data_IF_349807447226
#
_entry.id   IF_349807447226
#
_cell.length_a   1.000
_cell.length_b   1.000
_cell.length_c   1.000
_cell.angle_alpha   90.00
_cell.angle_beta   90.00
_cell.angle_gamma   90.00
#
_symmetry.space_group_name_H-M   'P 1'
#
loop_
_entity.id
_entity.type
_entity.pdbx_description
1 polymer ?
#
# COMPACT_ATOMS: atom_id res chain seq x y z
N UNK A 1 -0.99 -12.53 7.04
CA UNK A 1 -0.01 -12.07 7.35
C UNK A 1 0.85 -12.87 8.52
N UNK A 2 -0.09 -13.85 9.01
CA UNK A 2 0.30 -14.84 10.30
C UNK A 2 1.61 -15.69 9.60
N UNK A 3 1.42 -16.29 8.77
CA UNK A 3 2.32 -16.95 7.91
C UNK A 3 3.59 -16.49 8.24
N UNK A 4 3.56 -15.31 7.94
CA UNK A 4 4.95 -14.83 8.15
C UNK A 4 5.40 -13.52 9.35
N UNK A 5 4.58 -14.24 10.62
CA UNK A 5 4.82 -14.26 12.01
C UNK A 5 4.18 -12.59 11.89
N UNK A 6 3.34 -11.68 11.39
CA UNK A 6 2.93 -10.51 11.10
C UNK A 6 1.52 -9.92 11.69
N UNK A 7 0.78 -10.08 12.86
CA UNK A 7 -0.29 -9.87 13.47
C UNK A 7 -1.36 -8.76 12.58
N UNK A 8 -1.92 -8.81 11.79
CA UNK A 8 -2.89 -7.69 11.79
C UNK A 8 -4.05 -8.02 11.59
N UNK A 9 -4.88 -8.77 12.56
CA UNK A 9 -6.20 -9.66 12.45
C UNK A 9 -7.24 -8.46 13.46
N UNK A 10 -6.40 -7.40 14.63
CA UNK A 10 -6.62 -6.03 14.63
C UNK A 10 -7.19 -5.27 13.68
N UNK A 11 -6.25 -4.99 12.16
CA UNK A 11 -6.70 -3.94 11.41
C UNK A 11 -8.13 -4.54 10.66
N UNK A 12 -8.74 -2.82 10.51
CA UNK A 12 -10.31 -3.08 9.51
C UNK A 12 -9.93 -2.19 8.41
N UNK A 13 -10.20 -1.88 7.20
CA UNK A 13 -10.45 -0.78 6.26
C UNK A 13 -11.16 0.32 6.45
N UNK A 14 -9.89 1.51 6.29
CA UNK A 14 -10.61 2.85 6.93
C UNK A 14 -10.63 3.27 5.63
N UNK A 15 -11.84 4.67 5.55
CA UNK A 15 -11.62 5.42 4.46
C UNK A 15 -10.55 6.59 4.60
N UNK A 16 -9.72 6.42 3.60
CA UNK A 16 -8.74 7.42 3.18
C UNK A 16 -9.47 8.95 3.44
N UNK A 17 -9.01 9.34 4.26
CA UNK A 17 -8.88 10.96 4.63
C UNK A 17 -8.08 12.01 3.84
N UNK A 18 -8.70 13.33 3.41
CA UNK A 18 -7.71 14.38 3.15
C UNK A 18 -6.58 14.59 4.05
N UNK A 19 -7.03 15.01 5.20
CA UNK A 19 -6.11 15.18 6.53
C UNK A 19 -4.87 14.14 6.71
N UNK A 20 -5.03 13.01 6.33
CA UNK A 20 -4.05 11.74 6.28
C UNK A 20 -3.05 11.94 5.12
N UNK A 21 -3.92 12.41 3.93
CA UNK A 21 -2.62 12.75 2.80
C UNK A 21 -2.05 13.52 2.71
N UNK A 22 -2.45 14.92 3.31
CA UNK A 22 -1.67 16.08 3.80
C UNK A 22 -0.76 16.24 4.73
N UNK A 23 -0.69 15.06 5.54
CA UNK A 23 0.12 14.31 6.81
C UNK A 23 1.32 13.87 6.34
N UNK A 24 1.25 12.85 5.05
CA UNK A 24 2.14 12.38 4.70
C UNK A 24 3.33 12.86 3.56
N UNK A 25 4.29 12.18 3.71
CA UNK A 25 5.69 12.70 3.10
C UNK A 25 5.61 11.83 1.90
N UNK A 26 5.08 10.71 1.74
CA UNK A 26 4.79 9.56 0.79
C UNK A 26 3.37 9.51 0.64
N UNK A 27 2.77 9.16 -0.68
CA UNK A 27 1.39 8.50 -0.95
C UNK A 27 1.86 7.55 -2.01
N UNK A 28 1.27 6.43 -1.96
CA UNK A 28 1.35 5.26 -2.39
C UNK A 28 -0.04 4.55 -2.67
N UNK A 29 -0.27 4.47 -4.15
CA UNK A 29 -1.53 4.55 -4.78
C UNK A 29 -1.45 2.66 -5.49
N UNK A 30 -2.40 2.02 -5.07
CA UNK A 30 -2.50 0.38 -5.42
C UNK A 30 -3.49 0.05 -6.27
N UNK A 31 -3.84 0.73 -7.03
CA UNK A 31 -5.24 0.64 -8.06
C UNK A 31 -6.55 0.95 -7.92
N UNK A 32 -7.02 2.01 -7.31
CA UNK A 32 -7.73 3.04 -6.67
C UNK A 32 -7.72 4.20 -7.87
N UNK A 33 -7.40 4.19 -8.71
CA UNK A 33 -7.15 5.37 -9.61
C UNK A 33 -7.42 6.84 -9.08
N UNK A 34 -7.45 7.88 -9.98
CA UNK A 34 -6.83 9.25 -9.55
C UNK A 34 -7.99 10.06 -8.25
N UNK A 35 -8.72 8.96 -7.62
CA UNK A 35 -9.28 9.42 -6.77
C UNK A 35 -8.79 10.33 -5.57
N UNK A 36 -7.23 10.85 -5.41
CA UNK A 36 -6.90 11.40 -4.45
C UNK A 36 -6.94 12.65 -4.95
N UNK A 37 -6.77 13.66 -4.47
CA UNK A 37 -6.76 14.66 -4.75
C UNK A 37 -5.25 14.99 -4.86
N UNK A 38 -4.41 15.62 -5.41
CA UNK A 38 -2.46 16.29 -5.34
C UNK A 38 -2.18 17.04 -4.71
N UNK A 39 -2.14 16.60 -3.87
CA UNK A 39 -1.33 17.65 -2.61
C UNK A 39 0.27 18.47 -3.18
N UNK A 40 1.05 19.30 -2.98
CA UNK A 40 2.14 19.62 -3.84
C UNK A 40 3.29 19.22 -2.93
N UNK A 41 4.17 19.49 -3.17
CA UNK A 41 5.18 18.79 -1.95
C UNK A 41 5.54 17.56 -1.71
N UNK A 42 4.54 16.97 -1.73
CA UNK A 42 4.74 15.30 -1.67
C UNK A 42 4.90 14.17 -3.14
N UNK A 43 5.51 13.01 -2.70
CA UNK A 43 5.89 11.78 -3.48
C UNK A 43 4.75 11.20 -3.28
N UNK A 44 4.49 10.94 -5.15
CA UNK A 44 3.43 9.84 -5.43
C UNK A 44 3.64 8.90 -6.32
N UNK A 45 3.56 7.84 -5.45
CA UNK A 45 3.76 6.57 -6.53
C UNK A 45 2.65 5.46 -6.69
N UNK A 46 2.55 5.64 -8.39
CA UNK A 46 1.74 4.35 -8.49
C UNK A 46 1.85 3.20 -8.57
N UNK A 47 1.27 2.16 -7.70
CA UNK A 47 2.32 0.63 -7.87
C UNK A 47 1.11 -0.24 -8.11
N UNK A 48 0.96 -0.28 -9.70
CA UNK A 48 0.06 -1.35 -10.14
C UNK A 48 0.50 -2.48 -9.33
N UNK A 49 -0.74 -3.44 -8.94
CA UNK A 49 -0.86 -4.64 -8.40
C UNK A 49 -2.05 -5.57 -9.07
N UNK A 50 -1.93 -6.81 -9.08
CA UNK A 50 -3.22 -7.42 -9.31
C UNK A 50 -4.37 -7.82 -8.01
N UNK A 51 -5.04 -7.53 -8.48
CA UNK A 51 -6.28 -7.85 -7.62
C UNK A 51 -6.51 -9.21 -7.11
N UNK A 52 -6.25 -9.84 -5.71
CA UNK A 52 -6.55 -11.27 -5.74
C UNK A 52 -8.00 -11.36 -4.89
N UNK A 53 -9.29 -10.20 -5.10
CA UNK A 53 -10.42 -10.36 -4.30
C UNK A 53 -11.08 -11.52 -5.53
N UNK A 54 -11.79 -12.48 -4.36
CA UNK A 54 -12.47 -13.70 -4.67
C UNK A 54 -11.79 -14.89 -5.12
N UNK A 55 -10.17 -14.48 -4.73
CA UNK A 55 -8.98 -15.68 -5.70
C UNK A 55 -8.85 -16.31 -4.30
N UNK A 56 -7.81 -18.15 -4.21
CA UNK A 56 -7.39 -18.29 -2.99
C UNK A 56 -6.04 -17.86 -2.65
N UNK A 57 -5.42 -18.36 -1.12
CA UNK A 57 -4.46 -17.69 -0.20
C UNK A 57 -3.33 -17.46 -1.58
N UNK A 58 -2.64 -18.75 -2.46
CA UNK A 58 -2.18 -18.57 -3.81
C UNK A 58 -1.79 -17.40 -4.44
N UNK A 59 -2.51 -16.67 -4.66
CA UNK A 59 -2.68 -15.21 -5.91
C UNK A 59 -2.68 -14.20 -4.41
N UNK A 60 -2.55 -14.32 -3.52
CA UNK A 60 -2.14 -13.21 -2.13
C UNK A 60 -0.65 -13.13 -2.08
N UNK A 61 -0.03 -14.43 -2.24
CA UNK A 61 1.04 -14.62 -1.43
C UNK A 61 1.92 -13.34 -2.26
N UNK A 62 2.37 -13.84 -3.89
CA UNK A 62 3.06 -13.25 -4.98
C UNK A 62 2.92 -11.79 -4.57
N UNK A 63 1.69 -11.07 -4.25
CA UNK A 63 1.11 -9.70 -4.06
C UNK A 63 1.82 -9.35 -2.61
N UNK A 64 1.63 -9.81 -1.86
CA UNK A 64 2.38 -9.48 -0.71
C UNK A 64 4.02 -9.63 -0.68
N UNK A 65 4.27 -10.51 -1.06
CA UNK A 65 5.98 -10.49 -1.85
C UNK A 65 6.58 -9.66 -2.36
N UNK A 66 6.07 -9.18 -3.04
CA UNK A 66 6.13 -8.00 -4.16
C UNK A 66 6.37 -6.50 -3.28
N UNK A 67 4.98 -6.06 -2.38
CA UNK A 67 4.41 -5.08 -1.49
C UNK A 67 6.15 -5.07 -0.55
N UNK A 68 6.20 -6.16 0.24
CA UNK A 68 7.98 -6.16 0.62
C UNK A 68 8.68 -6.06 -0.48
N UNK A 69 9.08 -6.30 -1.34
CA UNK A 69 10.30 -5.77 -1.82
C UNK A 69 10.19 -4.27 -1.80
N UNK A 70 9.11 -3.62 -2.78
CA UNK A 70 9.12 -2.02 -3.07
C UNK A 70 9.12 -1.36 -1.45
N UNK A 71 8.83 -1.82 -0.61
CA UNK A 71 8.53 -0.99 0.78
C UNK A 71 10.12 -1.40 1.49
N UNK A 72 10.54 -2.40 0.93
CA UNK A 72 12.11 -2.22 1.99
C UNK A 72 13.07 -1.27 1.02
N UNK A 73 13.08 -1.36 -0.94
CA UNK A 73 13.41 -0.34 -1.45
C UNK A 73 12.60 1.07 -1.31
N UNK A 74 11.49 1.46 -0.91
CA UNK A 74 11.18 2.78 -0.43
C UNK A 74 11.86 3.41 0.90
N UNK A 75 12.02 2.02 2.23
CA UNK A 75 12.54 2.73 2.85
C UNK A 75 14.02 3.08 2.60
N UNK A 76 14.74 2.36 1.78
CA UNK A 76 16.18 2.47 1.71
C UNK A 76 16.58 4.03 1.14
N UNK A 77 15.23 4.29 0.31
CA UNK A 77 15.61 5.59 -0.68
C UNK A 77 15.07 7.21 0.30
N UNK A 78 14.76 6.36 1.49
CA UNK A 78 13.72 7.52 2.46
C UNK A 78 14.81 8.12 3.47
N UNK A 79 15.78 6.86 3.85
CA UNK A 79 17.15 6.90 4.81
C UNK A 79 18.17 7.20 4.47
#
# INVERSE_FOLDING_TARGET
MAELGIDIAAEAPKVLTTEAVQASDVVITMGCGDACPLFPGKRYEDWKLDDPAGQGIEAVRPIRDDIRTRIERLVAELL
#
